data_IF_414209803405
#
_entry.id   IF_414209803405
#
_cell.length_a   1.000
_cell.length_b   1.000
_cell.length_c   1.000
_cell.angle_alpha   90.00
_cell.angle_beta   90.00
_cell.angle_gamma   90.00
#
_symmetry.space_group_name_H-M   'P 1'
#
loop_
_entity.id
_entity.type
_entity.pdbx_description
1 polymer ?
#
# COMPACT_ATOMS: atom_id res chain seq x y z
N UNK A 1 67.99 39.94 -39.10
CA UNK A 1 68.68 40.05 -37.86
C UNK A 1 68.29 38.78 -37.18
N UNK A 2 69.74 37.63 -37.20
CA UNK A 2 70.33 37.77 -36.06
C UNK A 2 69.64 36.53 -35.07
N UNK A 3 70.47 34.98 -34.99
CA UNK A 3 71.46 34.45 -35.23
C UNK A 3 71.20 32.80 -34.85
N UNK A 4 71.79 32.03 -35.24
CA UNK A 4 72.66 31.90 -36.00
C UNK A 4 73.82 31.04 -34.96
N UNK A 5 73.96 30.29 -34.67
CA UNK A 5 75.31 29.18 -33.90
C UNK A 5 75.42 27.68 -35.04
N UNK A 6 76.43 28.23 -35.14
CA UNK A 6 76.92 26.54 -36.46
C UNK A 6 78.35 26.78 -36.14
N UNK A 7 78.89 25.60 -35.57
CA UNK A 7 80.29 25.02 -35.44
C UNK A 7 80.77 23.72 -35.88
N UNK A 8 80.48 22.69 -36.67
CA UNK A 8 81.66 22.58 -37.06
C UNK A 8 83.08 21.56 -36.83
N UNK A 9 83.37 20.77 -36.82
CA UNK A 9 83.48 19.28 -37.77
C UNK A 9 85.11 19.91 -38.15
N UNK A 10 86.18 19.92 -37.67
CA UNK A 10 87.40 19.50 -37.52
C UNK A 10 88.30 18.81 -36.17
N UNK A 11 88.77 17.05 -35.79
CA UNK A 11 89.45 17.33 -36.32
C UNK A 11 89.42 15.72 -36.00
N UNK A 12 89.02 15.03 -37.24
CA UNK A 12 89.31 13.34 -37.60
C UNK A 12 90.98 13.73 -38.40
N UNK A 13 91.24 12.64 -37.82
CA UNK A 13 92.82 12.30 -38.83
C UNK A 13 94.17 12.42 -37.75
N UNK A 14 94.58 12.55 -37.41
CA UNK A 14 95.49 12.49 -36.81
C UNK A 14 96.62 11.33 -35.91
N UNK A 15 97.24 9.87 -36.60
CA UNK A 15 98.05 9.29 -36.36
C UNK A 15 97.69 8.32 -35.07
N UNK A 16 97.07 7.25 -35.26
CA UNK A 16 97.49 6.13 -35.35
C UNK A 16 98.79 6.11 -34.94
N UNK A 17 99.81 5.14 -33.88
CA UNK A 17 100.64 4.52 -33.54
C UNK A 17 100.82 4.80 -32.11
N UNK A 18 100.07 3.41 -31.34
CA UNK A 18 101.08 3.09 -29.97
C UNK A 18 100.14 2.33 -29.50
N UNK A 19 100.20 0.87 -30.35
CA UNK A 19 100.37 -0.30 -29.40
C UNK A 19 101.06 -0.83 -28.20
N UNK A 20 100.03 -0.56 -27.45
CA UNK A 20 100.26 -1.41 -26.34
C UNK A 20 99.06 -2.56 -26.20
N UNK A 21 99.61 -3.60 -25.89
CA UNK A 21 97.90 -4.49 -25.31
C UNK A 21 98.04 -4.41 -23.45
N UNK A 22 96.80 -3.83 -22.93
CA UNK A 22 96.96 -4.33 -21.91
C UNK A 22 95.43 -3.91 -21.37
N UNK A 23 94.66 -4.66 -20.83
CA UNK A 23 93.96 -5.25 -20.37
C UNK A 23 92.38 -5.08 -20.48
N UNK A 24 91.94 -5.97 -20.96
CA UNK A 24 90.29 -6.34 -21.23
C UNK A 24 90.09 -5.75 -19.85
N UNK A 25 89.22 -4.49 -20.19
CA UNK A 25 87.90 -4.56 -18.97
C UNK A 25 86.91 -4.82 -19.30
N UNK A 26 86.39 -5.93 -18.82
CA UNK A 26 85.19 -6.89 -18.97
C UNK A 26 84.56 -5.69 -18.29
N UNK A 27 83.72 -4.96 -19.65
CA UNK A 27 82.05 -4.70 -19.17
C UNK A 27 81.29 -5.41 -19.43
N UNK A 28 80.99 -6.10 -18.74
CA UNK A 28 79.99 -7.21 -18.55
C UNK A 28 78.28 -6.98 -18.92
N UNK A 29 78.11 -7.15 -20.42
CA UNK A 29 76.75 -6.46 -20.65
C UNK A 29 75.61 -6.35 -19.74
N UNK A 30 74.95 -5.45 -19.95
CA UNK A 30 73.35 -5.68 -18.59
C UNK A 30 73.16 -6.60 -18.70
N UNK A 31 73.29 -7.57 -17.38
CA UNK A 31 72.94 -8.40 -16.95
C UNK A 31 71.05 -8.65 -17.53
N UNK A 32 71.24 -9.27 -18.56
CA UNK A 32 69.65 -9.58 -19.61
C UNK A 32 69.04 -10.34 -18.53
N UNK A 33 69.54 -11.26 -17.75
CA UNK A 33 68.62 -12.24 -16.97
C UNK A 33 67.71 -11.05 -15.89
N UNK A 34 68.51 -10.21 -15.08
CA UNK A 34 68.14 -8.75 -14.29
C UNK A 34 67.01 -7.93 -15.31
N UNK A 35 66.75 -7.98 -16.39
CA UNK A 35 66.03 -6.83 -16.89
C UNK A 35 64.56 -7.97 -17.06
N UNK A 36 64.93 -9.33 -17.51
CA UNK A 36 63.88 -10.33 -17.93
C UNK A 36 63.32 -10.56 -16.44
N UNK A 37 64.03 -10.83 -15.56
CA UNK A 37 63.51 -10.80 -14.16
C UNK A 37 62.36 -9.98 -13.49
N UNK A 38 62.98 -8.70 -13.56
CA UNK A 38 61.93 -7.80 -13.19
C UNK A 38 60.61 -7.51 -14.56
N UNK A 39 60.96 -7.54 -15.50
CA UNK A 39 59.59 -7.67 -16.40
C UNK A 39 58.58 -8.83 -15.74
N UNK A 40 59.18 -9.74 -15.64
CA UNK A 40 58.06 -11.30 -14.87
C UNK A 40 57.71 -10.77 -13.43
N UNK A 41 58.57 -10.27 -13.07
CA UNK A 41 57.73 -9.35 -11.77
C UNK A 41 56.60 -8.19 -11.83
N UNK A 42 57.01 -7.64 -13.01
CA UNK A 42 55.69 -6.30 -13.62
C UNK A 42 54.53 -7.53 -13.68
N UNK A 43 55.10 -8.02 -14.70
CA UNK A 43 53.78 -9.48 -14.92
C UNK A 43 53.14 -9.62 -14.16
N UNK A 44 53.58 -10.13 -13.24
CA UNK A 44 53.32 -11.21 -11.96
C UNK A 44 51.96 -9.71 -11.12
N UNK A 45 52.50 -8.85 -10.91
CA UNK A 45 52.48 -7.52 -10.49
C UNK A 45 51.19 -7.29 -11.06
N UNK A 46 50.95 -7.56 -12.59
CA UNK A 46 49.94 -6.74 -13.64
C UNK A 46 49.01 -7.67 -12.91
N UNK A 47 49.30 -9.18 -13.23
CA UNK A 47 48.38 -10.41 -12.77
C UNK A 47 47.25 -10.25 -12.22
N UNK A 48 48.20 -9.77 -11.05
CA UNK A 48 47.40 -10.00 -9.66
C UNK A 48 46.44 -8.75 -9.45
N UNK A 49 47.04 -7.30 -10.18
CA UNK A 49 45.99 -6.31 -10.18
C UNK A 49 44.59 -6.61 -10.87
N UNK A 50 44.80 -6.89 -12.16
CA UNK A 50 43.80 -7.63 -12.83
C UNK A 50 42.82 -8.67 -11.81
N UNK A 51 43.47 -9.66 -11.25
CA UNK A 51 42.88 -10.50 -10.34
C UNK A 51 42.39 -10.25 -9.47
N UNK A 52 42.69 -8.94 -8.94
CA UNK A 52 42.19 -8.50 -7.89
C UNK A 52 41.07 -7.62 -8.43
N UNK A 53 40.68 -6.99 -9.44
CA UNK A 53 39.59 -5.85 -10.00
C UNK A 53 38.93 -6.59 -10.78
N UNK A 54 38.44 -8.05 -11.12
CA UNK A 54 38.06 -9.09 -11.60
C UNK A 54 37.19 -9.63 -10.35
N UNK A 55 37.50 -9.95 -9.09
CA UNK A 55 37.20 -10.16 -8.27
C UNK A 55 35.91 -9.09 -7.29
N UNK A 56 36.63 -7.65 -7.69
CA UNK A 56 35.74 -6.41 -7.26
C UNK A 56 34.61 -6.45 -8.43
N UNK A 57 34.63 -6.97 -9.53
CA UNK A 57 33.81 -6.31 -10.44
C UNK A 57 32.53 -7.25 -10.59
N UNK A 58 32.87 -8.69 -9.95
CA UNK A 58 32.07 -9.66 -9.59
C UNK A 58 31.33 -9.44 -8.14
N UNK A 59 31.69 -9.05 -7.03
CA UNK A 59 31.37 -8.61 -5.69
C UNK A 59 29.97 -7.95 -6.13
N UNK A 60 30.90 -6.27 -7.19
CA UNK A 60 29.59 -5.66 -7.70
C UNK A 60 28.38 -5.76 -8.06
N UNK A 61 28.36 -6.75 -9.23
CA UNK A 61 27.79 -7.38 -9.84
C UNK A 61 26.06 -8.17 -9.25
N UNK A 62 27.11 -8.87 -7.86
CA UNK A 62 25.89 -9.79 -7.12
C UNK A 62 25.29 -8.71 -6.36
N UNK A 63 25.83 -7.32 -5.74
CA UNK A 63 25.33 -7.05 -4.84
C UNK A 63 24.53 -5.92 -5.82
N UNK A 64 24.34 -5.45 -6.93
CA UNK A 64 23.55 -5.19 -7.93
C UNK A 64 22.53 -5.54 -8.83
N UNK A 65 22.34 -7.16 -8.66
CA UNK A 65 21.76 -8.28 -8.78
C UNK A 65 20.70 -8.42 -7.38
N UNK A 66 21.22 -8.48 -5.88
CA UNK A 66 20.77 -8.83 -5.05
C UNK A 66 19.67 -7.21 -4.80
N UNK A 67 19.99 -5.73 -4.97
CA UNK A 67 19.09 -4.91 -5.58
C UNK A 67 18.04 -4.75 -5.93
N UNK A 68 18.57 -5.30 -7.34
CA UNK A 68 17.25 -5.74 -8.22
C UNK A 68 16.02 -7.12 -7.70
N UNK A 69 16.70 -7.64 -7.42
CA UNK A 69 15.75 -8.41 -6.65
C UNK A 69 14.90 -8.11 -5.33
N UNK A 70 15.61 -7.25 -4.69
CA UNK A 70 14.74 -6.66 -3.51
C UNK A 70 13.91 -5.70 -4.09
N UNK A 71 14.23 -4.54 -5.39
CA UNK A 71 13.69 -3.69 -5.56
C UNK A 71 12.59 -4.47 -6.09
N UNK A 72 12.16 -5.46 -7.17
CA UNK A 72 11.37 -6.42 -7.77
C UNK A 72 10.49 -6.78 -6.28
N UNK A 73 10.91 -7.70 -5.39
CA UNK A 73 10.02 -7.56 -4.24
C UNK A 73 8.91 -6.67 -3.89
N UNK A 74 9.54 -5.13 -2.96
CA UNK A 74 9.13 -3.87 -3.23
C UNK A 74 8.12 -3.74 -4.03
N UNK A 75 8.43 -3.42 -5.45
CA UNK A 75 6.99 -3.36 -6.36
C UNK A 75 6.19 -4.71 -6.29
N UNK A 76 6.40 -5.39 -6.15
CA UNK A 76 5.18 -6.24 -6.25
C UNK A 76 4.24 -6.04 -4.91
N UNK A 77 5.43 -5.72 -3.44
CA UNK A 77 4.54 -5.43 -2.14
C UNK A 77 3.40 -4.25 -2.61
N UNK A 78 4.28 -3.47 -3.24
CA UNK A 78 3.90 -1.82 -3.49
C UNK A 78 2.65 -2.41 -4.43
N UNK A 79 2.77 -3.27 -5.29
CA UNK A 79 1.31 -3.42 -5.81
C UNK A 79 -0.51 -4.34 -5.16
N UNK A 80 0.49 -4.96 -4.69
CA UNK A 80 -0.63 -5.83 -3.45
C UNK A 80 -1.15 -4.73 -2.63
N UNK A 81 0.03 -3.70 -2.09
CA UNK A 81 -0.74 -3.08 -0.81
C UNK A 81 -2.08 -2.01 -1.74
N UNK A 82 -1.60 -1.53 -2.67
CA UNK A 82 -2.35 -0.55 -3.46
C UNK A 82 -3.73 -1.21 -3.98
N UNK A 83 -3.71 -2.72 -4.01
CA UNK A 83 -4.86 -3.42 -4.56
C UNK A 83 -5.95 -3.31 -3.18
N UNK A 84 -4.89 -4.09 -1.86
CA UNK A 84 -5.92 -4.12 -0.58
C UNK A 84 -6.14 -2.78 -0.17
N UNK A 85 -5.23 -1.30 -0.53
CA UNK A 85 -6.24 -0.29 0.03
C UNK A 85 -7.49 -0.03 -0.87
N UNK A 86 -7.42 -0.09 -2.30
CA UNK A 86 -8.94 -0.43 -3.01
C UNK A 86 -9.57 -0.51 -2.41
N UNK A 87 -9.38 -2.71 -1.99
CA UNK A 87 -10.50 -3.19 -1.82
C UNK A 87 -11.56 -2.48 0.13
N UNK A 88 -10.42 -1.75 0.46
CA UNK A 88 -10.20 -1.63 1.75
C UNK A 88 -11.68 -0.29 1.74
N UNK A 89 -10.82 0.36 0.94
CA UNK A 89 -11.92 1.74 0.31
C UNK A 89 -13.37 0.66 0.16
N UNK A 90 -13.61 0.19 -0.79
CA UNK A 90 -14.72 -0.31 -1.67
C UNK A 90 -15.79 -0.69 -0.01
N UNK A 91 -15.15 -1.63 1.13
CA UNK A 91 -15.39 -2.24 2.01
C UNK A 91 -16.06 -0.59 2.30
N UNK A 92 -15.23 -0.13 3.07
CA UNK A 92 -15.80 1.18 3.66
C UNK A 92 -16.93 1.77 3.05
N UNK A 93 -17.08 2.24 2.01
CA UNK A 93 -18.13 2.72 1.03
C UNK A 93 -19.56 2.48 1.10
N UNK A 94 -19.49 0.61 1.17
CA UNK A 94 -20.67 -0.52 1.78
C UNK A 94 -20.70 -0.41 2.59
N UNK A 95 -19.97 -0.70 4.07
CA UNK A 95 -20.41 -0.09 5.02
C UNK A 95 -21.12 1.47 5.25
N UNK A 96 -20.24 2.49 4.93
CA UNK A 96 -21.54 3.88 4.91
C UNK A 96 -22.56 3.82 4.51
N UNK A 97 -23.14 2.94 3.24
CA UNK A 97 -24.08 2.88 2.49
C UNK A 97 -25.08 2.23 3.57
N UNK A 98 -24.87 0.70 3.78
CA UNK A 98 -25.26 0.37 5.42
C UNK A 98 -25.75 1.03 6.26
N UNK A 99 -24.47 1.88 6.75
CA UNK A 99 -25.21 3.51 7.84
C UNK A 99 -25.99 4.00 7.80
N UNK A 100 -25.98 4.32 6.10
CA UNK A 100 -27.41 5.39 6.10
C UNK A 100 -28.84 4.95 5.80
N UNK A 101 -28.78 3.55 4.94
CA UNK A 101 -30.07 2.65 4.99
C UNK A 101 -30.50 2.29 6.54
N UNK A 102 -29.77 1.98 7.47
CA UNK A 102 -30.00 1.93 8.91
C UNK A 102 -30.76 2.49 9.76
N UNK A 103 -30.01 3.98 9.69
CA UNK A 103 -30.05 4.89 10.37
C UNK A 103 -31.51 5.65 9.36
N UNK A 104 -32.03 5.42 8.37
CA UNK A 104 -33.05 5.73 7.57
C UNK A 104 -34.10 5.07 8.09
N UNK A 105 -33.81 4.07 8.32
CA UNK A 105 -34.87 2.41 8.58
C UNK A 105 -35.20 2.79 10.18
N UNK A 106 -34.06 3.10 11.16
CA UNK A 106 -34.16 3.46 12.55
C UNK A 106 -35.76 4.78 12.56
N UNK A 107 -35.01 6.00 11.86
CA UNK A 107 -35.76 7.17 12.01
C UNK A 107 -37.60 6.49 11.55
N UNK A 108 -37.42 6.03 10.44
CA UNK A 108 -38.84 5.38 9.73
C UNK A 108 -39.58 4.71 11.01
N UNK A 109 -38.95 3.78 12.02
CA UNK A 109 -39.41 3.01 12.95
C UNK A 109 -40.27 4.15 14.07
N UNK A 110 -39.07 4.54 14.43
CA UNK A 110 -39.45 5.67 15.54
C UNK A 110 -40.49 6.52 15.22
N UNK A 111 -40.27 6.95 14.10
CA UNK A 111 -41.68 7.87 13.49
C UNK A 111 -43.14 6.87 13.93
N UNK A 112 -43.09 5.89 13.29
CA UNK A 112 -44.12 4.81 13.38
C UNK A 112 -44.68 4.89 14.35
N UNK A 113 -43.72 4.20 15.77
CA UNK A 113 -43.71 3.84 16.94
C UNK A 113 -44.50 4.90 17.98
N UNK A 114 -43.91 6.63 17.36
CA UNK A 114 -44.34 7.62 18.03
C UNK A 114 -45.53 7.84 17.43
N UNK A 115 -46.24 7.48 16.45
CA UNK A 115 -47.71 7.58 15.97
C UNK A 115 -48.44 7.22 16.91
N UNK A 116 -48.05 5.12 16.51
CA UNK A 116 -48.61 4.26 17.07
C UNK A 116 -48.85 4.60 18.96
N UNK A 117 -48.01 5.22 19.64
CA UNK A 117 -48.24 5.74 20.62
C UNK A 117 -48.92 6.57 21.18
N UNK A 118 -49.27 7.69 20.10
CA UNK A 118 -49.84 8.98 20.17
C UNK A 118 -51.37 8.58 19.68
N UNK A 119 -51.12 7.35 19.22
CA UNK A 119 -53.06 6.84 18.88
C UNK A 119 -53.36 5.85 20.05
N UNK A 120 -52.89 5.50 20.53
CA UNK A 120 -53.06 4.77 21.24
C UNK A 120 -53.52 5.42 22.55
N UNK A 121 -52.51 6.08 23.20
CA UNK A 121 -52.35 7.40 24.31
C UNK A 121 -54.05 7.97 24.44
N UNK A 122 -54.14 8.56 23.10
CA UNK A 122 -55.58 9.39 22.86
C UNK A 122 -57.02 8.32 22.86
N UNK A 123 -56.37 7.16 22.50
CA UNK A 123 -57.72 6.11 22.80
C UNK A 123 -58.06 5.40 24.14
N UNK A 124 -56.89 5.41 24.79
CA UNK A 124 -56.62 5.05 26.37
C UNK A 124 -57.48 6.17 27.18
N UNK A 125 -57.31 7.46 26.43
CA UNK A 125 -57.84 8.70 27.62
C UNK A 125 -59.23 8.43 27.30
N UNK A 126 -59.59 8.10 25.68
CA UNK A 126 -60.80 7.94 25.57
C UNK A 126 -61.66 6.97 26.44
N UNK A 127 -60.93 5.82 26.29
CA UNK A 127 -61.73 4.98 26.90
C UNK A 127 -61.94 5.27 28.80
N UNK A 128 -60.64 5.86 28.79
CA UNK A 128 -60.67 6.08 30.64
C UNK A 128 -62.13 6.80 30.99
N UNK A 129 -62.38 8.29 30.32
CA UNK A 129 -63.31 9.39 29.95
C UNK A 129 -64.68 8.62 29.28
N UNK A 130 -65.12 8.13 28.62
CA UNK A 130 -65.94 7.61 28.07
C UNK A 130 -66.93 5.93 28.52
N UNK A 131 -65.52 5.40 28.79
CA UNK A 131 -65.97 3.32 28.48
C UNK A 131 -66.48 3.14 29.37
N UNK A 132 -67.14 2.39 29.23
CA UNK A 132 -68.48 1.92 29.71
C UNK A 132 -69.59 1.92 29.46
N UNK A 133 -70.24 3.26 29.74
CA UNK A 133 -71.70 4.19 29.82
C UNK A 133 -71.70 4.32 28.15
N UNK A 134 -70.48 5.16 27.27
CA UNK A 134 -70.54 5.01 26.06
C UNK A 134 -71.16 4.19 25.09
N UNK A 135 -70.30 2.73 25.47
CA UNK A 135 -70.21 1.67 24.67
C UNK A 135 -71.58 0.60 25.34
N UNK A 136 -72.11 0.51 26.40
CA UNK A 136 -73.30 0.56 26.66
C UNK A 136 -74.44 1.28 25.95
N UNK A 137 -74.38 2.75 25.98
CA UNK A 137 -75.28 3.32 25.54
C UNK A 137 -75.17 3.14 24.02
N UNK A 138 -74.15 3.04 23.14
CA UNK A 138 -74.07 3.04 21.61
C UNK A 138 -74.86 1.61 21.24
N UNK A 139 -74.57 0.39 22.11
CA UNK A 139 -75.35 -0.74 22.06
C UNK A 139 -76.99 -0.50 22.35
N UNK A 140 -77.41 0.38 23.33
CA UNK A 140 -78.73 0.23 24.09
C UNK A 140 -79.64 1.13 22.93
N UNK A 141 -78.90 1.97 22.69
CA UNK A 141 -79.39 2.86 21.51
C UNK A 141 -79.61 2.38 20.13
N UNK A 142 -79.23 1.46 19.45
CA UNK A 142 -79.23 1.20 17.90
C UNK A 142 -80.72 0.67 17.90
N UNK A 143 -81.03 0.78 16.46
CA UNK A 143 -82.57 0.84 15.62
C UNK A 143 -82.65 -0.60 15.80
N UNK A 144 -81.83 -1.78 15.38
CA UNK A 144 -82.28 -3.26 15.49
C UNK A 144 -81.20 -3.79 16.44
N UNK A 145 -81.81 -5.31 16.45
CA UNK A 145 -80.60 -6.55 17.01
C UNK A 145 -79.30 -6.56 15.93
N UNK A 146 -79.81 -6.41 14.64
CA UNK A 146 -78.43 -6.54 13.62
C UNK A 146 -77.59 -5.45 13.47
N UNK A 147 -77.58 -4.05 14.08
CA UNK A 147 -76.96 -3.13 14.46
C UNK A 147 -76.22 -2.95 15.57
N UNK A 148 -77.03 -3.36 16.78
CA UNK A 148 -76.39 -3.69 17.76
C UNK A 148 -75.36 -4.97 17.89
N UNK A 149 -75.64 -6.08 16.84
CA UNK A 149 -74.14 -6.74 16.86
C UNK A 149 -73.30 -6.75 16.11
N UNK A 150 -73.82 -5.68 15.14
CA UNK A 150 -72.86 -5.24 14.27
C UNK A 150 -71.48 -4.42 14.78
N UNK A 151 -72.46 -3.39 15.53
CA UNK A 151 -71.67 -2.45 16.77
C UNK A 151 -70.75 -3.08 18.01
N UNK A 152 -70.84 -4.18 18.09
CA UNK A 152 -70.50 -5.54 19.49
C UNK A 152 -69.37 -5.90 18.71
N UNK A 153 -69.38 -6.57 17.36
CA UNK A 153 -68.43 -7.00 16.54
C UNK A 153 -67.50 -6.06 16.49
N UNK A 154 -67.82 -4.85 15.76
CA UNK A 154 -66.79 -3.94 15.58
C UNK A 154 -65.89 -3.43 16.49
N UNK A 155 -66.29 -2.93 17.93
CA UNK A 155 -65.71 -2.63 19.03
C UNK A 155 -65.04 -3.84 19.19
N UNK A 156 -65.08 -5.15 19.97
CA UNK A 156 -64.06 -6.11 20.00
C UNK A 156 -63.20 -6.58 18.83
N UNK A 157 -63.58 -6.29 17.41
CA UNK A 157 -62.36 -6.23 16.63
C UNK A 157 -61.61 -5.55 16.69
N UNK A 158 -61.67 -3.67 16.86
CA UNK A 158 -60.82 -2.35 17.52
C UNK A 158 -59.98 -3.12 18.62
N UNK A 159 -60.49 -3.53 19.73
CA UNK A 159 -60.10 -3.96 20.98
C UNK A 159 -58.78 -5.03 20.53
N UNK A 160 -58.97 -5.72 20.19
CA UNK A 160 -57.90 -7.08 19.16
C UNK A 160 -56.87 -6.30 18.19
N UNK A 161 -57.11 -5.40 17.34
CA UNK A 161 -56.32 -4.61 17.16
C UNK A 161 -55.13 -3.52 17.81
N UNK A 162 -55.90 -3.10 18.84
CA UNK A 162 -55.28 -2.29 19.75
C UNK A 162 -54.33 -3.34 20.69
N UNK A 163 -54.76 -4.35 21.10
CA UNK A 163 -53.62 -5.69 21.76
C UNK A 163 -52.60 -5.66 20.24
N UNK A 164 -52.77 -6.20 19.51
CA UNK A 164 -52.14 -6.37 18.24
C UNK A 164 -50.56 -5.39 18.49
N UNK A 165 -51.00 -4.34 18.18
CA UNK A 165 -50.33 -2.81 18.43
C UNK A 165 -49.71 -2.81 19.49
N UNK A 166 -49.99 -2.92 20.55
CA UNK A 166 -49.29 -3.06 21.91
C UNK A 166 -48.23 -3.91 21.97
N UNK A 167 -48.64 -5.67 21.36
CA UNK A 167 -47.27 -6.48 21.37
C UNK A 167 -46.38 -5.93 20.67
N UNK A 168 -46.48 -5.74 19.27
CA UNK A 168 -45.78 -5.31 17.86
C UNK A 168 -45.05 -4.23 18.49
N UNK A 169 -45.40 -2.97 19.74
CA UNK A 169 -44.69 -2.19 20.46
C UNK A 169 -43.76 -3.04 21.21
N UNK A 170 -43.72 -4.05 21.74
CA UNK A 170 -42.91 -4.83 23.03
C UNK A 170 -41.89 -5.92 22.12
N UNK A 171 -41.90 -6.28 21.54
CA UNK A 171 -40.91 -6.38 20.17
C UNK A 171 -40.06 -6.09 19.69
#
# INVERSE_FOLDING_TARGET
MKGKGWFSTTVILLLFLALSPAVAWGANPPDIDSKIKDEQGRLEAIEKQISFHQKQIQQARRKEQGLLDDLSRIDQSVTLLKQKVALLDLQREKTELGIRELTAEIQSTEADLAKTRGYLARRFEAIYKYGGVAEFNLLLSSSSTHEALTNAYLLARMAREDERRIVTMKE
#
